data_IF_482004920863
#
_entry.id   IF_482004920863
#
_cell.length_a   1.000
_cell.length_b   1.000
_cell.length_c   1.000
_cell.angle_alpha   90.00
_cell.angle_beta   90.00
_cell.angle_gamma   90.00
#
_symmetry.space_group_name_H-M   'P 1'
#
loop_
_entity.id
_entity.type
_entity.pdbx_description
1 polymer ?
#
# COMPACT_ATOMS: atom_id res chain seq x y z
N UNK A 1 -67.69 -36.20 10.29
CA UNK A 1 -68.52 -37.07 9.19
C UNK A 1 -67.35 -38.07 9.65
N UNK A 2 -67.46 -38.97 10.60
CA UNK A 2 -67.70 -40.98 10.50
C UNK A 2 -66.07 -41.16 9.10
N UNK A 3 -65.43 -41.48 9.78
CA UNK A 3 -65.14 -42.95 10.17
C UNK A 3 -64.48 -43.72 8.75
N UNK A 4 -63.41 -45.11 9.48
CA UNK A 4 -62.47 -45.76 8.52
C UNK A 4 -63.21 -46.75 8.18
N UNK A 5 -63.58 -47.80 7.42
CA UNK A 5 -62.12 -48.45 7.72
C UNK A 5 -61.69 -49.22 6.10
N UNK A 6 -60.52 -49.96 6.03
CA UNK A 6 -60.25 -51.70 6.01
C UNK A 6 -59.54 -51.98 4.62
N UNK A 7 -58.35 -53.24 4.46
CA UNK A 7 -58.27 -53.99 3.64
C UNK A 7 -57.28 -53.89 2.80
N UNK A 8 -56.14 -54.39 2.78
CA UNK A 8 -56.00 -55.76 2.50
C UNK A 8 -54.12 -55.90 2.32
N UNK A 9 -53.60 -56.98 3.58
CA UNK A 9 -52.16 -57.41 3.17
C UNK A 9 -52.80 -58.41 2.17
N UNK A 10 -51.39 -58.11 1.00
CA UNK A 10 -50.60 -59.55 0.37
C UNK A 10 -49.70 -59.89 0.68
N UNK A 11 -49.76 -60.59 0.34
CA UNK A 11 -48.18 -61.48 0.61
C UNK A 11 -46.97 -61.75 -0.29
N UNK A 12 -46.07 -61.59 0.27
CA UNK A 12 -44.34 -61.99 -0.13
C UNK A 12 -44.42 -63.05 -0.54
N UNK A 13 -43.55 -63.22 -2.46
CA UNK A 13 -42.46 -63.97 -2.38
C UNK A 13 -41.24 -63.20 -3.33
N UNK A 14 -40.21 -63.61 -3.47
CA UNK A 14 -38.83 -63.50 -3.38
C UNK A 14 -38.39 -62.93 -4.52
N UNK A 15 -36.88 -62.73 -4.41
CA UNK A 15 -35.47 -62.88 -5.10
C UNK A 15 -35.55 -61.86 -6.55
N UNK A 16 -35.01 -61.04 -6.00
CA UNK A 16 -34.04 -60.67 -7.15
C UNK A 16 -32.87 -60.12 -6.10
N UNK A 17 -31.35 -59.85 -5.61
CA UNK A 17 -30.48 -59.00 -5.29
C UNK A 17 -29.94 -58.32 -6.82
N UNK A 18 -29.75 -57.32 -6.70
CA UNK A 18 -28.54 -56.57 -7.56
C UNK A 18 -27.30 -55.36 -6.69
N UNK A 19 -26.97 -56.12 -6.74
CA UNK A 19 -25.13 -55.65 -6.30
C UNK A 19 -25.13 -54.30 -5.64
N UNK A 20 -25.27 -54.21 -4.49
CA UNK A 20 -25.35 -52.91 -3.35
C UNK A 20 -24.03 -52.46 -3.51
N UNK A 21 -23.08 -52.87 -4.06
CA UNK A 21 -21.85 -52.33 -3.97
C UNK A 21 -22.08 -50.98 -5.11
N UNK A 22 -22.43 -51.11 -6.20
CA UNK A 22 -22.38 -49.85 -7.16
C UNK A 22 -23.36 -49.09 -7.05
N UNK A 23 -23.97 -48.62 -6.29
CA UNK A 23 -25.46 -47.63 -6.00
C UNK A 23 -24.87 -46.87 -4.66
N UNK A 24 -23.55 -47.31 -3.63
CA UNK A 24 -23.33 -46.50 -2.24
C UNK A 24 -22.18 -45.37 -3.40
N UNK A 25 -21.94 -45.84 -4.33
CA UNK A 25 -20.23 -45.49 -5.15
C UNK A 25 -21.08 -44.38 -6.02
N UNK A 26 -22.25 -44.30 -6.57
CA UNK A 26 -22.89 -43.25 -7.54
C UNK A 26 -23.52 -42.03 -6.18
N UNK A 27 -24.42 -42.87 -5.41
CA UNK A 27 -24.55 -42.03 -4.13
C UNK A 27 -24.02 -40.84 -3.42
N UNK A 28 -22.58 -41.79 -3.06
CA UNK A 28 -21.35 -41.36 -2.44
C UNK A 28 -20.71 -39.78 -3.38
N UNK A 29 -20.39 -39.89 -4.40
CA UNK A 29 -20.44 -39.28 -5.59
C UNK A 29 -21.89 -37.68 -6.14
N UNK A 30 -22.79 -38.37 -5.80
CA UNK A 30 -23.59 -37.68 -5.72
C UNK A 30 -23.55 -36.42 -4.34
N UNK A 31 -23.84 -37.17 -3.22
CA UNK A 31 -23.46 -36.04 -1.89
C UNK A 31 -22.44 -35.40 -2.12
N UNK A 32 -21.40 -35.90 -2.66
CA UNK A 32 -19.77 -34.88 -2.63
C UNK A 32 -20.09 -34.18 -3.88
N UNK A 33 -21.28 -34.17 -4.74
CA UNK A 33 -21.63 -33.12 -6.07
C UNK A 33 -22.32 -31.95 -5.24
N UNK A 34 -23.11 -32.61 -3.93
CA UNK A 34 -24.33 -31.46 -3.99
C UNK A 34 -23.76 -30.64 -2.94
N UNK A 35 -22.84 -30.56 -2.01
CA UNK A 35 -21.89 -29.99 -0.85
C UNK A 35 -21.39 -28.88 -1.54
N UNK A 36 -21.07 -28.82 -2.38
CA UNK A 36 -19.98 -27.86 -3.31
C UNK A 36 -20.51 -26.17 -3.79
N UNK A 37 -22.43 -26.57 -3.36
CA UNK A 37 -23.10 -24.94 -3.90
C UNK A 37 -23.37 -25.19 -1.99
N UNK A 38 -23.28 -23.44 -2.18
CA UNK A 38 -23.29 -22.97 -0.13
C UNK A 38 -22.03 -23.10 0.71
N UNK A 39 -20.67 -22.88 0.08
CA UNK A 39 -20.09 -21.88 0.86
C UNK A 39 -20.35 -20.82 0.71
N UNK A 40 -20.37 -19.47 1.59
CA UNK A 40 -20.99 -17.87 0.91
C UNK A 40 -19.64 -17.41 0.96
N UNK A 41 -17.97 -18.01 0.02
CA UNK A 41 -17.26 -17.64 -0.28
C UNK A 41 -17.47 -16.28 -1.31
N UNK A 42 -16.53 -15.35 -1.11
CA UNK A 42 -16.88 -14.24 -2.14
C UNK A 42 -15.92 -14.19 -3.39
N UNK A 43 -17.09 -14.48 -4.32
CA UNK A 43 -16.90 -15.04 -5.39
C UNK A 43 -15.63 -14.13 -6.52
N UNK A 44 -14.50 -13.94 -6.80
CA UNK A 44 -14.34 -13.26 -7.53
C UNK A 44 -14.97 -12.86 -8.80
N UNK A 45 -15.09 -11.42 -9.14
CA UNK A 45 -15.81 -11.06 -10.34
C UNK A 45 -15.53 -11.51 -11.46
N UNK A 46 -16.32 -11.79 -12.56
CA UNK A 46 -16.48 -11.97 -13.38
C UNK A 46 -15.68 -11.58 -14.35
N UNK A 47 -14.89 -12.13 -15.64
CA UNK A 47 -14.76 -11.29 -16.64
C UNK A 47 -15.64 -10.37 -17.54
N UNK A 48 -16.48 -10.36 -17.49
CA UNK A 48 -17.88 -9.48 -17.53
C UNK A 48 -17.52 -8.61 -17.20
N UNK A 49 -17.02 -8.17 -16.24
CA UNK A 49 -17.41 -7.08 -15.15
C UNK A 49 -16.73 -5.78 -15.73
N UNK A 50 -17.79 -5.03 -16.29
CA UNK A 50 -16.86 -3.66 -16.89
C UNK A 50 -16.41 -2.65 -15.80
N UNK A 51 -14.98 -2.38 -16.22
CA UNK A 51 -13.91 -1.55 -15.00
C UNK A 51 -13.68 -0.41 -15.02
N UNK A 52 -14.45 0.11 -15.82
CA UNK A 52 -14.68 1.57 -16.19
C UNK A 52 -15.62 2.65 -16.66
N UNK A 53 -15.73 3.44 -16.48
CA UNK A 53 -16.92 4.51 -16.62
C UNK A 53 -16.41 5.76 -17.32
N UNK A 54 -16.40 5.98 -17.97
CA UNK A 54 -15.17 7.37 -19.18
C UNK A 54 -13.79 7.16 -18.38
N UNK A 55 -13.82 7.68 -18.18
CA UNK A 55 -11.84 8.33 -17.51
C UNK A 55 -11.87 7.67 -16.42
N UNK A 56 -13.00 6.83 -15.49
CA UNK A 56 -12.53 6.45 -14.25
C UNK A 56 -12.34 5.00 -13.87
N UNK A 57 -11.57 4.82 -13.08
CA UNK A 57 -11.50 3.17 -13.39
C UNK A 57 -12.27 3.12 -11.85
N UNK A 58 -12.76 1.62 -11.80
CA UNK A 58 -14.12 1.15 -11.05
C UNK A 58 -13.37 -0.08 -10.28
N UNK A 59 -12.29 0.00 -9.62
CA UNK A 59 -11.96 -1.15 -8.59
C UNK A 59 -13.01 -1.89 -7.91
N UNK A 60 -12.56 -3.61 -8.15
CA UNK A 60 -13.19 -3.81 -6.95
C UNK A 60 -12.95 -3.47 -5.43
N UNK A 61 -14.16 -3.48 -4.52
CA UNK A 61 -14.69 -3.69 -3.90
C UNK A 61 -15.89 -2.88 -5.00
N UNK A 62 -15.79 -1.71 -5.73
CA UNK A 62 -17.00 -1.14 -6.57
C UNK A 62 -17.17 -1.95 -7.79
N UNK A 63 -19.02 -1.90 -8.49
CA UNK A 63 -18.93 -2.41 -9.63
C UNK A 63 -20.19 -1.35 -10.19
N UNK A 64 -20.31 -1.09 -11.47
CA UNK A 64 -21.57 -1.08 -12.08
C UNK A 64 -22.54 -1.29 -13.05
N UNK A 65 -22.12 -3.10 -12.93
CA UNK A 65 -22.70 -3.86 -13.23
C UNK A 65 -22.75 -4.61 -12.12
N UNK A 66 -24.36 -5.24 -11.92
CA UNK A 66 -25.18 -5.83 -11.08
C UNK A 66 -24.45 -7.06 -11.27
N UNK A 67 -23.82 -7.55 -9.64
CA UNK A 67 -22.97 -8.89 -9.14
C UNK A 67 -21.45 -8.49 -9.23
N UNK A 68 -20.82 -7.41 -9.60
CA UNK A 68 -19.22 -7.13 -9.79
C UNK A 68 -19.10 -6.23 -9.11
N UNK A 69 -19.91 -5.91 -7.89
CA UNK A 69 -19.08 -5.07 -6.72
C UNK A 69 -19.40 -6.11 -5.60
N UNK A 70 -19.04 -6.07 -4.20
CA UNK A 70 -18.30 -6.86 -2.86
C UNK A 70 -20.08 -6.93 -2.57
N UNK A 71 -20.78 -5.78 -2.66
CA UNK A 71 -23.03 -5.78 -1.67
C UNK A 71 -22.90 -4.31 -2.66
N UNK A 72 -24.62 -4.94 -2.55
CA UNK A 72 -24.90 -3.68 -3.33
C UNK A 72 -24.67 -2.36 -2.74
N UNK A 73 -24.16 -2.42 -1.62
CA UNK A 73 -23.55 -0.72 -1.06
C UNK A 73 -22.35 -0.50 -1.90
N UNK A 74 -21.80 -0.74 -2.51
CA UNK A 74 -20.66 -0.85 -3.35
C UNK A 74 -20.94 -0.66 -4.10
N UNK A 75 -22.02 -0.47 -5.11
CA UNK A 75 -22.76 -0.51 -6.44
C UNK A 75 -22.79 1.12 -6.79
N UNK A 76 -22.57 1.72 -8.13
CA UNK A 76 -22.66 2.84 -8.47
C UNK A 76 -22.76 2.78 -9.64
N UNK A 77 -24.05 3.94 -10.18
CA UNK A 77 -24.34 4.16 -11.16
C UNK A 77 -23.73 4.92 -12.19
N UNK A 78 -23.43 4.20 -13.58
CA UNK A 78 -23.00 4.96 -14.78
C UNK A 78 -23.58 5.43 -15.94
N UNK A 79 -23.56 6.52 -15.66
CA UNK A 79 -24.73 7.42 -16.63
C UNK A 79 -23.87 8.36 -17.45
N UNK A 80 -24.64 8.81 -18.44
CA UNK A 80 -23.96 9.19 -20.18
C UNK A 80 -24.37 10.46 -19.69
N UNK A 81 -23.90 11.70 -19.44
CA UNK A 81 -23.59 13.27 -20.00
C UNK A 81 -22.93 13.69 -20.63
N UNK A 82 -23.92 14.99 -21.40
CA UNK A 82 -23.15 14.90 -22.82
C UNK A 82 -22.19 14.19 -23.51
N UNK A 83 -22.43 12.86 -24.07
CA UNK A 83 -21.92 11.90 -24.82
C UNK A 83 -20.53 11.39 -23.68
N UNK A 84 -20.75 11.79 -22.47
CA UNK A 84 -19.50 11.30 -21.37
C UNK A 84 -20.53 10.36 -20.61
N UNK A 85 -19.66 8.90 -20.61
CA UNK A 85 -19.99 8.38 -19.10
C UNK A 85 -19.16 8.28 -17.89
N UNK A 86 -20.41 8.91 -17.23
CA UNK A 86 -19.38 9.24 -15.72
C UNK A 86 -19.98 8.54 -14.30
N UNK A 87 -19.41 7.69 -13.37
CA UNK A 87 -19.83 7.14 -12.44
C UNK A 87 -20.36 7.52 -11.49
N UNK A 88 -21.59 7.63 -10.47
CA UNK A 88 -22.42 8.18 -9.58
C UNK A 88 -22.73 7.36 -8.41
N UNK A 89 -22.57 8.11 -7.35
CA UNK A 89 -23.20 6.91 -5.84
C UNK A 89 -24.15 8.09 -5.85
N UNK A 90 -25.33 7.89 -5.94
CA UNK A 90 -26.79 9.05 -5.79
C UNK A 90 -26.83 9.57 -6.82
N UNK A 91 -27.01 11.30 -6.13
CA UNK A 91 -26.26 12.47 -7.04
C UNK A 91 -24.90 12.90 -7.06
N UNK A 92 -24.16 12.44 -6.25
CA UNK A 92 -22.64 12.61 -6.50
C UNK A 92 -21.45 11.59 -7.42
N UNK A 93 -21.25 12.65 -8.51
CA UNK A 93 -20.09 12.13 -9.39
C UNK A 93 -19.28 11.84 -8.60
N UNK A 94 -18.26 10.78 -9.02
CA UNK A 94 -17.26 9.90 -8.82
C UNK A 94 -15.94 10.34 -9.31
N UNK A 95 -15.45 10.84 -8.83
CA UNK A 95 -14.26 11.60 -9.68
C UNK A 95 -13.25 10.13 -9.63
N UNK A 96 -12.30 9.67 -8.48
CA UNK A 96 -11.47 8.63 -8.76
C UNK A 96 -11.67 7.62 -7.42
N UNK A 97 -11.06 6.61 -7.36
CA UNK A 97 -11.27 6.12 -6.22
C UNK A 97 -10.14 5.85 -5.56
N UNK A 98 -9.66 4.85 -4.29
CA UNK A 98 -8.26 4.92 -3.74
C UNK A 98 -8.18 3.86 -3.32
N UNK A 99 -8.08 2.32 -3.50
CA UNK A 99 -7.82 1.37 -2.88
C UNK A 99 -6.73 1.31 -1.81
N UNK A 100 -5.54 1.79 -2.31
CA UNK A 100 -4.67 2.50 -1.03
C UNK A 100 -5.03 3.33 0.42
N UNK A 101 -5.74 4.38 -0.34
CA UNK A 101 -5.92 5.08 0.86
C UNK A 101 -7.31 4.89 1.79
N UNK A 102 -7.99 4.20 1.04
CA UNK A 102 -9.44 4.03 1.22
C UNK A 102 -10.37 5.21 1.27
N UNK A 103 -9.85 5.34 0.20
CA UNK A 103 -10.99 7.05 -0.07
C UNK A 103 -11.08 6.94 -1.61
N UNK A 104 -12.75 8.15 -1.75
CA UNK A 104 -13.26 7.90 -3.04
C UNK A 104 -13.56 9.76 -3.18
N UNK A 105 -13.06 10.34 -3.99
CA UNK A 105 -13.36 12.00 -4.59
C UNK A 105 -14.53 11.78 -4.90
N UNK A 106 -15.55 12.71 -4.93
CA UNK A 106 -16.91 12.97 -5.34
C UNK A 106 -17.01 14.64 -5.72
N UNK A 107 -17.91 14.52 -6.21
CA UNK A 107 -18.25 15.95 -6.81
C UNK A 107 -19.52 16.51 -5.56
N UNK A 108 -19.74 17.71 -4.85
CA UNK A 108 -20.47 17.97 -3.87
C UNK A 108 -20.81 19.12 -4.65
N UNK A 109 -22.16 19.59 -4.18
CA UNK A 109 -22.81 20.79 -4.48
C UNK A 109 -22.73 22.03 -3.57
N UNK A 110 -22.24 22.82 -4.03
CA UNK A 110 -22.38 24.49 -3.77
C UNK A 110 -23.89 25.16 -3.28
N UNK A 111 -24.21 25.30 -1.70
CA UNK A 111 -25.15 26.12 -1.12
C UNK A 111 -24.85 27.41 -1.36
N UNK A 112 -25.79 28.06 -2.54
CA UNK A 112 -25.57 29.40 -2.63
C UNK A 112 -26.23 30.50 -1.98
N UNK A 113 -26.26 31.68 -1.43
CA UNK A 113 -27.52 32.62 -0.84
C UNK A 113 -27.39 33.64 -1.11
N UNK A 114 -28.20 33.98 -1.93
CA UNK A 114 -27.76 35.12 -3.22
C UNK A 114 -28.65 36.51 -3.10
N UNK A 115 -28.30 37.81 -3.21
CA UNK A 115 -29.49 38.72 -3.28
C UNK A 115 -30.19 38.51 -4.85
N UNK A 116 -31.39 38.43 -4.88
CA UNK A 116 -32.39 38.65 -5.98
C UNK A 116 -32.83 40.13 -6.36
N UNK A 117 -32.53 40.62 -7.17
CA UNK A 117 -32.25 42.02 -7.66
C UNK A 117 -33.99 42.07 -7.73
N UNK A 118 -35.00 41.11 -8.54
CA UNK A 118 -36.21 40.99 -8.95
C UNK A 118 -36.81 40.82 -7.96
N UNK A 119 -36.75 40.45 -6.98
CA UNK A 119 -37.84 39.62 -5.78
C UNK A 119 -37.36 40.68 -4.99
N UNK A 120 -36.39 41.47 -4.51
CA UNK A 120 -35.67 42.20 -3.44
C UNK A 120 -35.01 41.20 -2.28
N UNK A 121 -34.93 40.35 -2.25
CA UNK A 121 -34.81 39.21 -1.40
C UNK A 121 -33.72 38.01 -0.91
N UNK A 122 -32.98 37.83 -0.20
CA UNK A 122 -31.84 36.48 -0.29
C UNK A 122 -32.77 35.14 0.02
N UNK A 123 -31.92 34.67 -1.48
CA UNK A 123 -32.87 33.11 -1.78
C UNK A 123 -31.48 32.25 -2.52
N UNK A 124 -31.98 31.34 -2.08
CA UNK A 124 -31.20 29.65 -2.14
C UNK A 124 -30.70 29.86 -3.68
N UNK A 125 -29.41 29.41 -3.91
CA UNK A 125 -29.28 28.98 -5.21
C UNK A 125 -28.65 27.93 -5.39
N UNK A 126 -28.44 26.69 -6.21
CA UNK A 126 -27.69 25.95 -5.93
C UNK A 126 -29.00 24.21 -6.09
N UNK A 127 -28.50 23.20 -5.58
CA UNK A 127 -29.36 22.24 -4.59
C UNK A 127 -29.08 22.48 -3.18
N UNK A 128 -30.53 22.80 -2.80
CA UNK A 128 -30.68 22.78 -1.07
C UNK A 128 -30.39 20.94 -0.62
N UNK A 129 -29.96 20.53 0.42
CA UNK A 129 -29.62 19.77 0.85
C UNK A 129 -28.21 19.35 0.65
N UNK A 130 -27.55 18.60 1.98
CA UNK A 130 -26.29 17.80 1.56
C UNK A 130 -25.95 16.08 1.40
N UNK A 131 -25.07 15.96 2.29
CA UNK A 131 -24.75 14.72 0.99
C UNK A 131 -25.82 13.53 2.52
N UNK A 132 -26.51 12.52 1.78
CA UNK A 132 -27.32 11.64 2.88
C UNK A 132 -26.97 10.43 1.94
N UNK A 133 -26.08 9.51 3.77
CA UNK A 133 -25.77 8.35 3.71
C UNK A 133 -26.69 7.78 4.46
N UNK A 134 -26.47 6.54 5.00
CA UNK A 134 -27.13 5.51 5.90
C UNK A 134 -26.31 5.07 6.90
N UNK A 135 -26.41 4.72 7.75
CA UNK A 135 -25.31 4.05 8.90
C UNK A 135 -24.64 3.10 8.58
N UNK A 136 -25.53 1.99 7.54
CA UNK A 136 -25.33 0.94 6.65
C UNK A 136 -24.19 1.26 5.29
N UNK A 137 -24.22 2.63 4.44
CA UNK A 137 -23.01 2.95 3.68
C UNK A 137 -22.20 2.71 4.40
N UNK A 138 -20.92 1.86 3.19
CA UNK A 138 -19.66 2.09 3.11
C UNK A 138 -19.04 3.20 3.56
N UNK A 139 -19.20 4.65 3.22
CA UNK A 139 -19.02 5.89 2.97
C UNK A 139 -18.84 6.59 4.46
N UNK A 140 -18.14 7.34 4.57
CA UNK A 140 -18.25 8.47 5.94
C UNK A 140 -17.42 9.47 5.24
N UNK A 141 -18.22 11.14 5.76
CA UNK A 141 -17.67 11.90 5.32
C UNK A 141 -15.66 12.21 5.61
N UNK A 142 -14.66 12.36 4.85
CA UNK A 142 -13.32 12.21 6.24
C UNK A 142 -12.98 13.51 6.14
N UNK A 143 -13.34 13.18 7.97
CA UNK A 143 -12.93 14.33 8.67
C UNK A 143 -11.47 14.91 8.71
N UNK A 144 -10.31 14.27 8.02
CA UNK A 144 -9.25 14.91 7.81
C UNK A 144 -9.18 15.78 6.55
N UNK A 145 -9.59 15.33 5.84
CA UNK A 145 -9.07 15.73 4.49
C UNK A 145 -10.41 17.68 3.67
N UNK A 146 -12.28 16.82 4.72
CA UNK A 146 -12.81 17.83 4.48
C UNK A 146 -13.06 18.93 5.23
N UNK A 147 -13.31 19.95 4.89
CA UNK A 147 -13.38 21.12 5.72
C UNK A 147 -14.82 22.07 5.39
N UNK A 148 -15.80 22.11 6.20
CA UNK A 148 -17.11 22.95 6.00
C UNK A 148 -16.24 24.30 5.79
N UNK A 149 -16.93 24.83 4.29
CA UNK A 149 -16.22 26.70 3.94
C UNK A 149 -17.39 27.24 3.86
N UNK A 150 -17.23 28.22 4.55
CA UNK A 150 -18.50 29.24 4.35
C UNK A 150 -17.68 30.35 3.43
N UNK A 151 -17.90 30.92 2.89
CA UNK A 151 -17.56 32.33 1.72
C UNK A 151 -18.31 33.43 2.18
N UNK A 152 -18.43 34.36 2.05
CA UNK A 152 -19.18 35.85 1.76
C UNK A 152 -19.01 36.78 2.61
N UNK A 153 -19.32 37.90 3.14
CA UNK A 153 -19.56 39.08 3.96
C UNK A 153 -20.89 38.87 4.69
N UNK A 154 -20.61 39.17 6.44
CA UNK A 154 -21.98 38.49 7.31
C UNK A 154 -22.64 37.57 6.55
N UNK A 155 -21.97 36.57 6.69
CA UNK A 155 -22.55 34.90 6.33
C UNK A 155 -22.02 33.58 7.55
N UNK A 156 -23.75 33.62 7.90
CA UNK A 156 -23.67 32.53 8.94
C UNK A 156 -24.63 31.07 8.52
N UNK A 157 -23.15 30.54 8.02
CA UNK A 157 -23.90 28.90 7.82
C UNK A 157 -23.76 28.05 8.90
N UNK A 158 -25.07 27.25 8.98
CA UNK A 158 -24.91 25.81 9.77
C UNK A 158 -24.96 24.75 8.86
N UNK A 159 -23.86 23.76 9.20
CA UNK A 159 -23.42 22.12 8.80
C UNK A 159 -24.43 21.61 9.87
N UNK A 160 -25.11 20.40 9.27
CA UNK A 160 -25.70 19.30 10.77
C UNK A 160 -25.77 18.07 10.19
N UNK A 161 -25.74 17.27 11.06
CA UNK A 161 -25.57 16.09 11.11
C UNK A 161 -26.70 15.16 11.99
N UNK A 162 -28.02 15.19 11.91
CA UNK A 162 -29.26 14.88 12.60
C UNK A 162 -29.26 13.74 12.48
N UNK A 163 -29.23 12.99 11.35
CA UNK A 163 -29.30 10.78 11.29
C UNK A 163 -28.34 10.42 11.38
N UNK A 164 -27.11 11.11 11.80
CA UNK A 164 -25.37 10.20 12.86
C UNK A 164 -25.20 10.68 13.72
N UNK A 165 -23.90 11.71 13.99
CA UNK A 165 -23.86 11.74 15.12
C UNK A 165 -24.54 13.14 15.86
N UNK A 166 -25.51 13.76 15.38
CA UNK A 166 -26.16 14.42 16.01
C UNK A 166 -25.17 15.97 16.15
N UNK A 167 -24.32 16.09 15.21
CA UNK A 167 -23.25 16.87 15.18
C UNK A 167 -23.97 18.53 14.90
N UNK A 168 -23.30 19.29 14.96
CA UNK A 168 -23.93 21.06 14.66
C UNK A 168 -22.26 21.76 14.44
N UNK A 169 -22.50 22.18 13.45
CA UNK A 169 -21.29 23.31 13.47
C UNK A 169 -21.70 24.33 12.64
N UNK A 170 -20.79 25.15 12.67
CA UNK A 170 -21.05 26.98 12.07
C UNK A 170 -19.71 26.98 11.75
N UNK A 171 -19.79 28.14 10.39
CA UNK A 171 -19.10 28.34 9.56
C UNK A 171 -19.88 30.19 9.50
N UNK A 172 -18.69 31.21 9.79
CA UNK A 172 -19.02 32.23 9.97
C UNK A 172 -18.08 33.23 9.41
N UNK A 173 -18.43 33.97 8.03
CA UNK A 173 -17.41 34.84 7.31
C UNK A 173 -18.12 36.26 7.32
N UNK A 174 -17.13 37.09 7.84
CA UNK A 174 -17.34 38.27 8.35
C UNK A 174 -16.41 39.55 7.62
N UNK A 175 -16.69 40.48 7.12
CA UNK A 175 -16.02 41.35 6.86
C UNK A 175 -16.84 43.12 6.73
N UNK A 176 -16.03 44.26 7.07
CA UNK A 176 -16.86 45.41 6.88
C UNK A 176 -16.40 46.23 5.37
N UNK A 177 -15.49 45.92 4.82
CA UNK A 177 -15.59 46.38 3.16
C UNK A 177 -14.33 45.07 2.12
N UNK A 178 -14.23 45.34 0.88
CA UNK A 178 -13.88 44.46 0.63
C UNK A 178 -11.78 44.63 0.75
N UNK A 179 -11.15 45.85 1.26
CA UNK A 179 -10.20 45.95 1.61
C UNK A 179 -9.67 45.55 2.53
N UNK A 180 -10.68 44.85 3.63
CA UNK A 180 -10.05 44.16 4.77
C UNK A 180 -9.75 42.53 4.18
N UNK A 181 -10.06 42.12 3.22
CA UNK A 181 -9.87 40.74 2.62
C UNK A 181 -8.47 40.63 1.88
N UNK A 182 -8.13 39.33 2.03
CA UNK A 182 -6.55 39.17 1.55
C UNK A 182 -6.85 37.81 0.92
N UNK A 183 -6.41 37.39 -0.52
CA UNK A 183 -5.97 36.27 -1.13
C UNK A 183 -5.46 35.33 -0.53
N UNK A 184 -5.95 34.07 -0.20
CA UNK A 184 -5.05 33.07 0.81
C UNK A 184 -5.62 33.24 1.74
N UNK A 185 -6.28 33.74 3.04
CA UNK A 185 -6.76 34.19 3.93
C UNK A 185 -8.06 33.23 4.21
N UNK A 186 -8.36 32.48 5.15
CA UNK A 186 -9.44 32.01 5.27
C UNK A 186 -9.79 31.57 7.24
N UNK A 187 -10.03 32.75 7.89
CA UNK A 187 -9.88 32.91 9.01
C UNK A 187 -10.82 33.40 10.13
N UNK A 188 -12.33 33.41 9.07
CA UNK A 188 -13.30 34.63 9.20
C UNK A 188 -13.39 35.58 8.73
N UNK A 189 -12.75 36.39 7.90
CA UNK A 189 -12.59 36.83 6.67
C UNK A 189 -12.87 37.16 5.61
N UNK A 190 -13.75 37.31 5.04
CA UNK A 190 -14.05 36.84 3.88
C UNK A 190 -14.64 35.39 3.42
N UNK A 191 -14.00 34.75 4.28
CA UNK A 191 -13.86 33.22 4.60
C UNK A 191 -13.63 32.21 5.64
N UNK A 192 -14.78 31.32 6.16
CA UNK A 192 -13.82 30.54 7.32
C UNK A 192 -13.83 29.21 7.29
N UNK A 193 -12.90 28.11 7.45
CA UNK A 193 -13.40 26.53 7.43
C UNK A 193 -13.67 25.86 9.03
N UNK A 194 -14.63 24.74 9.18
CA UNK A 194 -14.77 24.25 10.31
C UNK A 194 -14.43 22.75 9.98
N UNK A 195 -13.59 22.10 10.83
CA UNK A 195 -13.37 20.79 11.31
C UNK A 195 -14.62 20.28 11.49
N UNK A 196 -15.10 19.19 10.42
CA UNK A 196 -16.00 17.69 10.69
C UNK A 196 -16.07 17.02 11.61
N UNK A 197 -16.53 16.00 12.39
CA UNK A 197 -16.05 15.00 13.57
C UNK A 197 -16.29 14.35 12.71
N UNK A 198 -15.72 12.79 12.86
CA UNK A 198 -15.85 11.80 12.60
C UNK A 198 -16.61 10.49 12.40
N UNK A 199 -17.11 9.92 11.85
CA UNK A 199 -18.44 8.87 12.00
C UNK A 199 -19.78 9.67 11.13
N UNK A 200 -19.77 10.78 10.67
CA UNK A 200 -20.66 11.32 9.34
C UNK A 200 -20.73 10.77 8.26
N UNK A 201 -21.92 10.30 8.04
CA UNK A 201 -22.47 9.80 6.59
C UNK A 201 -23.63 10.86 6.35
N UNK A 202 -23.86 11.11 6.89
CA UNK A 202 -25.33 12.28 6.27
C UNK A 202 -24.82 13.84 6.70
N UNK A 203 -25.19 15.14 6.04
CA UNK A 203 -24.77 16.26 6.27
C UNK A 203 -26.16 16.82 5.73
N UNK A 204 -26.34 17.95 6.58
CA UNK A 204 -27.65 18.75 5.75
C UNK A 204 -26.51 20.27 5.69
N UNK A 205 -26.79 21.28 5.09
CA UNK A 205 -26.14 22.73 5.47
C UNK A 205 -27.24 23.81 4.89
N UNK A 206 -27.58 24.83 5.60
CA UNK A 206 -28.12 25.86 5.77
C UNK A 206 -27.62 27.16 5.67
N UNK A 207 -28.48 28.35 5.52
CA UNK A 207 -28.06 29.72 5.85
C UNK A 207 -28.81 30.16 7.08
N UNK A 208 -28.31 30.94 7.93
CA UNK A 208 -29.04 31.68 8.93
C UNK A 208 -30.21 32.63 8.59
N UNK A 209 -31.46 32.53 8.77
CA UNK A 209 -32.33 33.47 7.81
C UNK A 209 -32.34 34.97 8.55
N UNK A 210 -31.79 34.72 10.15
CA UNK A 210 -31.63 35.90 11.01
C UNK A 210 -30.56 37.02 10.59
N UNK A 211 -29.51 36.45 9.94
CA UNK A 211 -28.37 37.50 8.91
C UNK A 211 -29.00 38.00 7.73
N UNK A 212 -29.25 39.16 7.85
CA UNK A 212 -30.03 39.76 7.09
C UNK A 212 -28.47 40.76 5.90
N UNK A 213 -28.52 40.38 5.01
CA UNK A 213 -27.15 40.63 4.14
C UNK A 213 -27.52 41.64 2.84
N UNK A 214 -29.05 41.92 2.83
CA UNK A 214 -29.72 42.54 1.90
C UNK A 214 -29.35 43.51 1.43
N UNK A 215 -28.41 44.85 3.18
CA UNK A 215 -27.62 45.92 2.47
C UNK A 215 -26.37 45.83 1.57
N UNK A 216 -25.83 45.05 1.66
CA UNK A 216 -24.58 44.71 1.32
C UNK A 216 -24.60 44.31 -0.03
N UNK A 217 -25.42 44.12 -0.96
CA UNK A 217 -25.64 43.54 -2.09
C UNK A 217 -24.72 43.81 -2.96
N UNK A 218 -24.92 45.01 -3.35
CA UNK A 218 -23.44 45.59 -4.45
C UNK A 218 -22.08 44.78 -3.98
N UNK A 219 -21.43 44.61 -3.20
CA UNK A 219 -20.54 44.08 -2.64
C UNK A 219 -20.21 42.70 -2.88
N UNK A 220 -21.39 42.06 -2.35
CA UNK A 220 -21.27 40.42 -1.60
C UNK A 220 -22.72 40.48 -2.37
N UNK A 221 -23.19 39.95 -2.95
CA UNK A 221 -24.17 39.27 -3.63
C UNK A 221 -24.77 38.04 -3.60
N UNK A 222 -23.40 37.54 -3.47
CA UNK A 222 -23.97 35.66 -2.76
C UNK A 222 -23.00 35.16 -1.75
N UNK A 223 -23.24 34.82 -0.89
CA UNK A 223 -22.69 34.01 0.33
C UNK A 223 -22.55 32.44 -0.32
N UNK A 224 -22.01 31.75 0.51
CA UNK A 224 -21.43 29.89 -0.16
C UNK A 224 -21.16 29.28 1.16
N UNK A 225 -21.47 28.11 1.28
CA UNK A 225 -21.40 27.18 2.21
C UNK A 225 -21.71 25.71 1.34
N UNK A 226 -20.58 24.92 1.81
CA UNK A 226 -19.81 23.75 1.11
C UNK A 226 -19.25 23.02 1.48
N UNK A 227 -19.11 21.83 1.83
CA UNK A 227 -18.41 20.46 2.51
C UNK A 227 -17.34 20.55 1.30
N UNK A 228 -15.85 20.94 1.39
CA UNK A 228 -15.07 21.08 0.46
C UNK A 228 -13.85 19.98 0.42
N UNK A 229 -13.18 19.10 0.31
CA UNK A 229 -11.77 18.74 -0.12
C UNK A 229 -10.82 20.02 0.58
N UNK A 230 -9.36 19.95 1.75
CA UNK A 230 -9.35 21.70 1.84
C UNK A 230 -8.10 22.03 1.08
N UNK A 231 -7.34 20.60 0.51
CA UNK A 231 -6.58 21.28 -0.20
C UNK A 231 -6.93 21.54 -1.94
N UNK A 232 -8.24 21.94 -2.46
CA UNK A 232 -8.96 22.00 -3.30
C UNK A 232 -8.79 23.34 -3.15
N UNK A 233 -9.19 24.13 -2.36
CA UNK A 233 -9.49 25.34 -2.05
C UNK A 233 -8.68 26.51 -1.56
N UNK A 234 -8.76 27.47 -2.29
CA UNK A 234 -7.50 28.49 -1.86
C UNK A 234 -8.75 29.94 -1.94
N UNK A 235 -8.19 30.81 -0.93
CA UNK A 235 -9.63 31.69 -0.86
C UNK A 235 -9.08 32.99 -2.19
N UNK A 236 -9.91 33.45 -2.47
CA UNK A 236 -9.94 34.46 -3.48
C UNK A 236 -10.90 35.52 -3.10
N UNK A 237 -10.42 37.04 -2.83
CA UNK A 237 -11.75 38.29 -2.59
C UNK A 237 -12.32 38.38 -3.60
N UNK A 238 -11.95 37.60 -5.25
CA UNK A 238 -13.45 37.63 -6.04
C UNK A 238 -14.14 36.93 -5.53
N UNK A 239 -14.76 35.87 -4.85
CA UNK A 239 -15.41 34.68 -4.16
C UNK A 239 -16.31 35.63 -3.76
N UNK A 240 -16.41 36.80 -2.66
CA UNK A 240 -16.64 37.51 -2.61
C UNK A 240 -17.87 38.61 -3.47
N UNK A 241 -17.17 39.48 -4.07
CA UNK A 241 -17.86 40.49 -4.75
C UNK A 241 -18.21 39.83 -6.17
N UNK A 242 -17.97 38.59 -6.41
CA UNK A 242 -19.00 38.48 -7.78
C UNK A 242 -19.30 36.56 -7.33
N UNK A 243 -19.52 36.22 -8.66
CA UNK A 243 -19.77 34.52 -8.63
C UNK A 243 -18.79 33.73 -9.24
N UNK A 244 -17.81 34.34 -8.93
CA UNK A 244 -16.54 33.59 -9.68
C UNK A 244 -16.17 32.52 -9.11
N UNK A 245 -16.82 31.87 -7.53
CA UNK A 245 -16.67 30.67 -7.28
C UNK A 245 -17.69 30.14 -7.80
N UNK A 246 -18.80 30.14 -7.81
CA UNK A 246 -19.78 29.09 -8.43
C UNK A 246 -19.66 29.08 -10.01
N UNK A 247 -19.09 29.81 -10.71
CA UNK A 247 -18.64 29.89 -12.25
C UNK A 247 -17.25 28.91 -12.40
N UNK A 248 -15.61 29.05 -11.61
CA UNK A 248 -15.03 28.17 -11.52
C UNK A 248 -15.23 27.11 -11.41
N UNK A 249 -15.79 26.35 -10.23
CA UNK A 249 -16.61 25.07 -9.90
C UNK A 249 -17.98 24.63 -10.48
N UNK A 250 -18.47 25.39 -11.32
CA UNK A 250 -19.53 25.30 -12.39
C UNK A 250 -21.23 24.58 -11.37
N UNK A 251 -20.66 25.06 -9.72
CA UNK A 251 -21.64 24.99 -8.82
C UNK A 251 -21.14 23.76 -8.16
N UNK A 252 -20.10 22.69 -8.80
CA UNK A 252 -19.69 21.40 -7.68
C UNK A 252 -18.41 21.35 -7.45
N UNK A 253 -17.88 21.12 -6.38
CA UNK A 253 -16.67 21.09 -5.46
C UNK A 253 -16.42 19.68 -5.34
N UNK A 254 -15.11 19.60 -5.60
CA UNK A 254 -14.46 18.00 -4.84
C UNK A 254 -14.74 17.81 -3.32
N UNK A 255 -14.59 16.75 -3.28
CA UNK A 255 -15.28 16.58 -1.47
C UNK A 255 -14.86 15.17 -1.60
N UNK A 256 -13.99 14.60 -0.60
CA UNK A 256 -13.43 13.02 -0.46
C UNK A 256 -14.31 12.57 0.90
N UNK A 257 -14.73 11.14 0.36
CA UNK A 257 -15.25 10.00 1.52
C UNK A 257 -13.88 8.92 1.61
N UNK A 258 -14.37 8.24 2.81
CA UNK A 258 -13.65 7.61 3.62
C UNK A 258 -14.57 6.29 3.41
N UNK A 259 -13.94 5.09 2.55
CA UNK A 259 -14.73 4.39 2.63
C UNK A 259 -14.22 2.92 3.29
N UNK A 260 -14.78 2.34 4.04
CA UNK A 260 -14.44 0.82 4.13
C UNK A 260 -15.44 -0.48 4.12
N UNK A 261 -15.30 -1.32 4.69
CA UNK A 261 -15.98 -2.67 4.75
C UNK A 261 -16.50 -2.76 6.37
N UNK A 262 -17.73 -2.74 6.13
CA UNK A 262 -18.41 -2.40 7.40
C UNK A 262 -19.40 -3.22 8.16
N UNK A 263 -19.05 -4.71 7.77
CA UNK A 263 -19.88 -5.79 7.99
C UNK A 263 -19.19 -6.32 9.55
N UNK A 264 -18.18 -5.27 10.25
CA UNK A 264 -17.80 -5.73 10.96
C UNK A 264 -16.88 -4.66 11.57
N UNK A 265 -16.42 -4.83 13.11
CA UNK A 265 -16.18 -4.03 13.92
C UNK A 265 -14.60 -3.38 13.60
N UNK A 266 -13.83 -4.57 13.22
CA UNK A 266 -12.35 -4.12 13.18
C UNK A 266 -11.86 -5.97 12.58
N UNK A 267 -10.27 -5.45 11.90
CA UNK A 267 -9.73 -6.68 10.98
C UNK A 267 -9.47 -7.60 12.27
N UNK A 268 -9.43 -7.74 13.48
CA UNK A 268 -9.07 -8.81 14.66
C UNK A 268 -10.63 -9.34 14.22
N UNK A 269 -11.78 -9.21 14.74
CA UNK A 269 -13.42 -9.47 14.62
C UNK A 269 -13.17 -10.19 12.71
N UNK A 270 -12.88 -9.67 11.66
CA UNK A 270 -12.96 -9.75 10.29
C UNK A 270 -11.95 -11.01 9.69
N UNK A 271 -10.65 -11.33 10.74
CA UNK A 271 -9.86 -12.83 10.30
C UNK A 271 -10.63 -13.56 11.11
N UNK A 272 -11.15 -13.46 12.63
CA UNK A 272 -11.65 -14.50 13.38
C UNK A 272 -13.58 -15.48 12.88
N UNK A 273 -13.69 -13.91 11.29
CA UNK A 273 -15.15 -14.01 11.13
C UNK A 273 -15.13 -16.17 10.21
N UNK A 274 -15.52 -16.99 10.52
CA UNK A 274 -15.37 -18.14 10.05
C UNK A 274 -16.55 -18.87 8.63
N UNK A 275 -17.41 -17.30 8.72
CA UNK A 275 -18.48 -16.89 7.68
C UNK A 275 -18.00 -17.05 6.39
N UNK A 276 -17.00 -16.47 5.88
CA UNK A 276 -16.26 -16.56 4.70
C UNK A 276 -16.55 -15.11 3.92
N UNK A 277 -16.86 -14.03 4.90
CA UNK A 277 -16.81 -13.07 4.36
C UNK A 277 -15.91 -11.74 4.59
N UNK A 278 -14.68 -12.59 5.15
CA UNK A 278 -13.25 -11.56 4.69
C UNK A 278 -12.62 -11.29 3.77
N UNK A 279 -13.01 -10.44 3.44
CA UNK A 279 -12.76 -9.38 2.14
C UNK A 279 -10.88 -9.37 1.38
N UNK A 280 -10.52 -9.62 2.63
CA UNK A 280 -8.69 -9.56 1.94
C UNK A 280 -8.35 -11.00 1.85
N UNK A 281 -8.71 -11.24 0.36
CA UNK A 281 -8.47 -12.19 -0.28
C UNK A 281 -7.21 -12.12 -0.76
N UNK A 282 -6.18 -11.53 -1.09
CA UNK A 282 -5.31 -11.71 -1.78
C UNK A 282 -3.84 -12.03 -1.13
N UNK A 283 -3.52 -13.31 -1.05
CA UNK A 283 -2.28 -13.65 -0.19
C UNK A 283 -1.34 -12.85 -0.13
N UNK A 284 -0.84 -11.88 -0.50
CA UNK A 284 -0.03 -10.26 -0.16
C UNK A 284 -0.97 -9.12 0.04
N UNK A 285 -1.60 -9.18 0.86
CA UNK A 285 -2.33 -8.42 1.39
C UNK A 285 -2.48 -8.24 3.06
N UNK A 286 -2.92 -7.36 3.61
CA UNK A 286 -2.74 -7.40 5.03
C UNK A 286 -4.13 -6.40 5.23
N UNK A 287 -4.83 -7.16 6.55
CA UNK A 287 -6.15 -5.41 6.80
C UNK A 287 -5.89 -4.81 7.61
N UNK A 288 -6.44 -3.73 7.54
CA UNK A 288 -6.30 -2.09 8.09
C UNK A 288 -7.63 -1.91 8.32
N UNK A 289 -7.58 -1.82 9.77
CA UNK A 289 -8.58 -0.78 10.63
C UNK A 289 -9.28 0.51 9.75
N UNK A 290 -10.40 0.53 10.00
CA UNK A 290 -11.02 1.55 9.32
C UNK A 290 -10.48 3.04 10.17
N UNK A 291 -10.50 4.37 10.10
CA UNK A 291 -9.86 5.68 11.04
C UNK A 291 -11.07 6.69 11.42
N UNK A 292 -12.31 6.41 10.68
CA UNK A 292 -13.23 7.10 10.48
C UNK A 292 -14.40 5.96 10.51
N UNK A 293 -14.78 6.01 11.86
CA UNK A 293 -15.87 5.09 12.15
C UNK A 293 -15.36 3.20 11.91
N UNK A 294 -16.24 2.45 12.06
CA UNK A 294 -15.75 0.92 12.10
C UNK A 294 -15.35 0.66 11.22
N UNK A 295 -15.21 -0.96 10.83
CA UNK A 295 -14.62 -1.33 9.83
C UNK A 295 -13.55 -1.79 9.67
N UNK A 296 -12.83 -1.84 7.93
CA UNK A 296 -11.73 -2.16 7.60
C UNK A 296 -11.62 -1.81 6.17
N UNK A 297 -10.37 -2.08 5.86
CA UNK A 297 -9.75 -1.86 4.52
C UNK A 297 -8.99 -3.07 4.18
N UNK A 298 -8.72 -3.08 2.91
CA UNK A 298 -7.47 -4.24 2.30
C UNK A 298 -7.11 -3.90 2.10
N UNK A 299 -5.19 -3.92 2.29
CA UNK A 299 -4.10 -3.02 1.42
C UNK A 299 -3.19 -4.43 1.13
N UNK A 300 -2.12 -4.18 -0.17
CA UNK A 300 -1.35 -4.86 -0.62
C UNK A 300 0.08 -4.61 0.24
N UNK A 301 0.54 -5.57 0.76
CA UNK A 301 1.95 -5.56 1.67
C UNK A 301 3.18 -4.93 1.28
N UNK A 302 4.35 -4.83 1.51
CA UNK A 302 5.01 -3.94 1.03
C UNK A 302 5.91 -4.42 -0.11
N UNK A 303 5.96 -3.75 -0.89
CA UNK A 303 6.38 -4.70 -2.31
C UNK A 303 5.32 -5.11 -3.18
N UNK A 304 4.23 -4.71 -3.09
CA UNK A 304 2.79 -5.95 -4.09
C UNK A 304 2.07 -4.35 -4.42
N UNK A 305 1.46 -3.78 -5.25
CA UNK A 305 0.47 -3.32 -6.15
C UNK A 305 -0.33 -3.85 -6.17
N UNK A 306 -1.53 -3.49 -7.04
CA UNK A 306 -3.12 -3.51 -7.33
C UNK A 306 -4.11 -4.36 -6.23
N UNK A 307 -5.08 -4.95 -6.65
CA UNK A 307 -6.34 -5.02 -5.83
C UNK A 307 -6.19 -6.07 -4.88
N UNK A 308 -6.30 -5.93 -3.29
CA UNK A 308 -6.01 -6.41 -2.65
C UNK A 308 -7.49 -7.58 -2.33
N UNK A 309 -8.57 -7.34 -2.61
CA UNK A 309 -9.59 -7.42 -2.45
C UNK A 309 -9.75 -8.74 -3.44
N UNK A 310 -8.91 -9.06 -4.56
CA UNK A 310 -8.82 -10.73 -5.25
C UNK A 310 -7.77 -11.61 -5.00
N UNK A 311 -8.35 -12.65 -5.61
CA UNK A 311 -7.27 -13.71 -5.06
C UNK A 311 -5.72 -13.46 -5.38
N UNK A 312 -5.63 -12.95 -6.17
CA UNK A 312 -4.45 -12.73 -7.10
C UNK A 312 -4.10 -11.47 -7.68
N UNK A 313 -5.00 -10.75 -6.81
CA UNK A 313 -4.65 -9.60 -7.17
C UNK A 313 -3.50 -8.20 -6.71
N UNK A 314 -3.12 -8.70 -5.82
CA UNK A 314 -1.63 -7.96 -5.16
C UNK A 314 -0.63 -8.67 -5.75
N UNK A 315 0.02 -7.94 -6.90
CA UNK A 315 1.34 -7.97 -7.71
C UNK A 315 2.85 -7.60 -7.28
N UNK A 316 3.68 -8.43 -7.12
CA UNK A 316 5.32 -7.83 -7.35
C UNK A 316 5.47 -6.69 -7.59
N UNK A 317 5.70 -5.55 -7.41
CA UNK A 317 6.38 -4.63 -7.77
C UNK A 317 7.78 -4.49 -8.48
N UNK A 318 7.94 -4.38 -9.53
CA UNK A 318 9.55 -4.96 -9.94
C UNK A 318 10.14 -3.44 -9.74
N UNK A 319 11.24 -3.50 -8.13
CA UNK A 319 11.26 -2.13 -8.19
C UNK A 319 12.82 -1.82 -9.20
N UNK A 320 13.04 -2.73 -10.01
CA UNK A 320 14.29 -2.69 -10.38
C UNK A 320 13.85 -1.69 -11.84
N UNK A 321 13.25 -1.96 -12.31
CA UNK A 321 12.34 -0.59 -13.34
C UNK A 321 12.58 0.84 -13.07
N UNK A 322 12.72 1.31 -11.80
CA UNK A 322 13.05 2.34 -11.33
C UNK A 322 14.73 2.80 -11.16
N UNK A 323 15.40 1.46 -11.46
CA UNK A 323 16.66 1.86 -11.45
C UNK A 323 17.58 2.25 -9.67
N UNK A 324 17.13 1.37 -8.91
CA UNK A 324 17.44 1.59 -7.36
C UNK A 324 18.77 1.65 -6.92
N UNK A 325 19.12 0.90 -7.45
CA UNK A 325 20.39 0.12 -7.04
C UNK A 325 21.56 1.39 -8.03
N UNK A 326 23.04 1.49 -7.25
CA UNK A 326 23.86 2.42 -7.41
C UNK A 326 24.55 2.15 -9.19
N UNK A 327 24.79 3.17 -9.81
CA UNK A 327 25.34 3.16 -11.15
C UNK A 327 26.12 1.86 -11.52
N UNK A 328 27.48 1.58 -10.23
CA UNK A 328 27.83 0.27 -10.24
C UNK A 328 27.10 -0.91 -10.01
N UNK A 329 26.42 -0.61 -9.46
CA UNK A 329 25.31 -2.15 -9.21
C UNK A 329 23.98 -2.83 -10.23
N UNK A 330 24.30 -3.95 -9.87
CA UNK A 330 23.27 -4.71 -10.51
C UNK A 330 22.07 -5.22 -9.58
N UNK A 331 20.83 -4.61 -10.09
CA UNK A 331 19.27 -4.65 -9.46
C UNK A 331 19.10 -6.22 -9.65
N UNK A 332 18.40 -6.81 -9.01
CA UNK A 332 17.52 -8.15 -8.93
C UNK A 332 16.30 -8.03 -8.29
N UNK A 333 14.81 -8.52 -9.49
CA UNK A 333 14.69 -8.63 -8.49
C UNK A 333 13.96 -9.85 -7.84
N UNK A 334 13.35 -9.47 -6.80
CA UNK A 334 12.87 -10.96 -5.62
C UNK A 334 11.53 -10.51 -5.32
N UNK A 335 10.51 -11.32 -5.15
CA UNK A 335 9.61 -11.03 -4.44
C UNK A 335 9.02 -10.41 -3.64
N UNK A 336 8.96 -9.29 -3.48
CA UNK A 336 8.21 -8.46 -2.62
C UNK A 336 9.16 -7.66 -1.88
N UNK A 337 10.37 -7.84 -2.89
CA UNK A 337 11.80 -6.69 -3.08
C UNK A 337 12.52 -6.84 -3.70
N UNK A 338 13.96 -6.13 -3.48
CA UNK A 338 14.62 -6.06 -4.49
C UNK A 338 16.17 -6.29 -3.83
N UNK A 339 17.23 -6.73 -4.17
CA UNK A 339 18.32 -6.95 -4.09
C UNK A 339 19.24 -6.47 -5.37
N UNK A 340 19.83 -5.37 -4.45
CA UNK A 340 21.45 -4.86 -5.59
C UNK A 340 22.72 -5.65 -4.85
N UNK A 341 23.10 -5.94 -6.12
CA UNK A 341 24.71 -6.73 -5.67
C UNK A 341 26.05 -5.60 -6.85
N UNK A 342 27.28 -5.27 -6.14
CA UNK A 342 28.23 -5.26 -7.04
C UNK A 342 28.93 -5.64 -8.03
N UNK A 343 29.90 -5.24 -8.46
CA UNK A 343 30.75 -5.67 -9.48
C UNK A 343 31.49 -6.45 -9.16
N UNK A 344 32.17 -7.76 -9.26
CA UNK A 344 33.42 -8.04 -8.25
C UNK A 344 34.45 -7.16 -7.53
N UNK A 345 34.76 -7.83 -6.71
CA UNK A 345 35.79 -6.97 -5.41
C UNK A 345 34.99 -5.99 -4.81
N UNK A 346 34.09 -6.11 -4.88
CA UNK A 346 33.16 -4.93 -3.93
C UNK A 346 31.97 -5.20 -3.53
N UNK A 347 31.73 -4.80 -2.18
CA UNK A 347 30.54 -5.28 -1.48
C UNK A 347 29.87 -3.72 -1.45
N UNK A 348 28.33 -4.46 -1.48
CA UNK A 348 27.23 -3.05 -1.16
C UNK A 348 26.98 -2.70 -0.06
N UNK A 349 26.72 -1.65 -0.08
CA UNK A 349 26.61 -0.77 1.46
C UNK A 349 25.18 -0.33 1.53
N UNK A 350 24.31 -0.83 1.85
CA UNK A 350 22.56 -0.34 2.32
C UNK A 350 22.33 0.95 2.63
N UNK A 351 23.24 1.18 3.94
CA UNK A 351 22.99 2.66 3.85
C UNK A 351 23.38 4.02 2.98
N UNK A 352 24.62 3.54 2.56
CA UNK A 352 24.96 4.84 1.69
C UNK A 352 24.52 4.19 0.04
N UNK A 353 23.84 3.33 -0.23
CA UNK A 353 23.35 2.95 -1.55
C UNK A 353 24.55 2.67 -2.46
N UNK A 354 25.69 2.94 -2.05
CA UNK A 354 27.06 2.42 -2.61
C UNK A 354 27.76 1.31 -2.75
N UNK A 355 28.69 0.98 -4.01
CA UNK A 355 29.78 -0.68 -4.04
C UNK A 355 31.07 -0.35 -3.58
N UNK A 356 31.63 -0.33 -2.14
CA UNK A 356 32.43 -0.24 -1.64
C UNK A 356 33.53 -1.29 -1.94
N UNK A 357 35.00 -0.72 -2.32
CA UNK A 357 35.83 -2.23 -2.35
C UNK A 357 35.85 -3.19 -1.09
N UNK A 358 35.95 -4.17 -1.73
CA UNK A 358 36.07 -5.70 -0.38
C UNK A 358 37.47 -5.61 0.29
N UNK A 359 37.78 -4.85 0.88
CA UNK A 359 38.97 -4.65 1.86
C UNK A 359 39.76 -5.83 2.18
N UNK A 360 38.43 -6.87 2.79
CA UNK A 360 39.07 -7.91 2.91
C UNK A 360 39.71 -8.95 2.12
N UNK A 361 39.08 -8.99 0.70
CA UNK A 361 39.52 -9.98 -0.95
C UNK A 361 40.80 -9.39 -0.73
N UNK A 362 40.70 -7.90 -0.82
CA UNK A 362 42.02 -7.31 -1.27
C UNK A 362 43.26 -7.71 -0.18
N UNK A 363 43.10 -7.40 1.17
CA UNK A 363 44.33 -8.03 2.19
C UNK A 363 44.77 -9.61 1.90
N UNK A 364 43.55 -10.19 1.81
CA UNK A 364 43.86 -11.78 1.41
C UNK A 364 44.92 -12.13 0.41
N UNK A 365 44.50 -11.67 -0.79
CA UNK A 365 44.95 -11.63 -2.10
C UNK A 365 46.61 -11.47 -1.88
N UNK A 366 46.79 -10.30 -1.14
CA UNK A 366 48.21 -9.59 -0.82
C UNK A 366 48.92 -10.14 0.52
N UNK A 367 48.05 -10.43 1.28
CA UNK A 367 48.84 -11.55 2.59
C UNK A 367 49.03 -13.06 2.01
N UNK A 368 48.81 -13.51 0.61
CA UNK A 368 48.89 -15.02 0.16
C UNK A 368 49.70 -14.67 -0.83
N UNK A 369 49.69 -13.65 -1.82
CA UNK A 369 51.31 -13.24 -2.67
C UNK A 369 52.18 -13.23 -1.58
N UNK A 370 52.44 -12.28 -0.47
CA UNK A 370 53.64 -12.25 0.38
C UNK A 370 54.15 -13.34 0.75
N UNK A 371 53.21 -14.13 1.39
CA UNK A 371 53.47 -15.61 2.11
C UNK A 371 54.07 -16.68 0.85
N UNK A 372 53.80 -16.57 -0.10
CA UNK A 372 54.59 -17.11 -1.11
C UNK A 372 55.41 -17.00 -1.76
N UNK A 373 55.77 -15.57 -1.53
CA UNK A 373 57.38 -14.87 -1.92
C UNK A 373 58.14 -14.95 -1.00
N UNK A 374 57.93 -15.61 -0.04
CA UNK A 374 58.56 -15.70 1.52
C UNK A 374 59.03 -16.73 1.34
N UNK A 375 58.11 -17.72 0.88
CA UNK A 375 58.79 -19.76 1.03
C UNK A 375 59.57 -19.48 -0.33
N UNK A 376 59.11 -18.88 -1.42
CA UNK A 376 60.10 -18.98 -2.55
C UNK A 376 61.85 -18.58 -2.12
N UNK A 377 61.58 -17.44 -1.22
CA UNK A 377 62.84 -16.88 -0.89
C UNK A 377 63.79 -18.07 0.25
N UNK A 378 62.98 -18.37 0.81
CA UNK A 378 63.53 -19.28 1.74
C UNK A 378 64.03 -20.66 0.95
N UNK A 379 63.32 -21.14 0.18
CA UNK A 379 63.66 -22.34 -0.69
C UNK A 379 65.15 -22.06 -1.54
N UNK A 380 64.94 -20.25 -2.06
CA UNK A 380 66.17 -20.17 -2.72
C UNK A 380 67.63 -19.81 -1.95
N UNK A 381 67.30 -19.61 -0.51
CA UNK A 381 68.26 -19.42 0.16
C UNK A 381 68.85 -20.54 0.98
N UNK A 382 68.10 -21.59 1.21
CA UNK A 382 68.96 -22.73 1.77
C UNK A 382 68.84 -23.70 0.10
N UNK A 383 68.21 -23.90 -0.43
CA UNK A 383 68.97 -23.94 -1.86
C UNK A 383 70.67 -23.66 -2.21
N UNK A 384 70.66 -22.38 -1.96
CA UNK A 384 72.21 -21.81 -1.58
C UNK A 384 73.22 -22.25 -0.72
N UNK A 385 72.49 -22.44 0.11
CA UNK A 385 73.29 -22.92 1.26
C UNK A 385 73.66 -24.23 1.07
N UNK A 386 72.49 -25.10 0.72
CA UNK A 386 72.97 -26.63 0.26
C UNK A 386 74.29 -26.50 -0.64
N UNK A 387 74.40 -25.77 -2.04
CA UNK A 387 75.38 -25.48 -2.91
C UNK A 387 76.60 -25.28 -2.29
N UNK A 388 76.58 -23.83 -1.54
CA UNK A 388 77.98 -23.30 -0.84
C UNK A 388 78.44 -24.44 0.19
N UNK A 389 77.81 -25.45 1.03
CA UNK A 389 78.19 -26.80 1.76
C UNK A 389 78.85 -27.98 0.90
N UNK A 390 78.60 -27.73 -0.26
CA UNK A 390 79.01 -29.11 -1.13
C UNK A 390 80.31 -28.26 -1.84
N UNK A 391 80.51 -27.12 -2.13
CA UNK A 391 81.64 -26.88 -2.32
C UNK A 391 82.28 -26.45 -1.41
N UNK A 392 82.44 -26.33 -0.19
CA UNK A 392 83.40 -26.21 0.79
C UNK A 392 83.81 -27.88 1.48
N UNK A 393 82.65 -28.88 1.28
CA UNK A 393 83.24 -30.17 1.21
C UNK A 393 83.71 -30.65 0.43
N UNK A 394 83.79 -30.43 -0.82
CA UNK A 394 84.46 -30.93 -2.04
C UNK A 394 86.05 -29.81 -1.86
N UNK A 395 86.40 -28.70 -1.28
CA UNK A 395 87.32 -28.26 -1.15
C UNK A 395 88.06 -28.79 -0.36
N UNK A 396 87.24 -29.17 1.40
CA UNK A 396 87.54 -30.10 2.23
C UNK A 396 88.40 -31.53 2.19
N UNK A 397 87.74 -32.05 1.09
CA UNK A 397 88.12 -33.38 0.61
C UNK A 397 89.03 -33.34 -0.61
N UNK A 398 89.45 -31.97 -1.10
CA UNK A 398 90.73 -32.00 -1.92
C UNK A 398 91.95 -31.88 -0.82
N UNK A 399 91.44 -30.66 -0.15
CA UNK A 399 92.75 -30.30 0.91
C UNK A 399 92.99 -31.67 2.02
N UNK A 400 92.14 -32.91 2.69
CA UNK A 400 92.65 -33.50 2.91
C UNK A 400 93.43 -34.60 2.14
N UNK A 401 92.91 -34.91 1.18
CA UNK A 401 93.82 -35.72 0.06
C UNK A 401 95.17 -34.96 -0.15
N UNK A 402 95.31 -33.72 -0.13
CA UNK A 402 96.66 -32.85 -0.42
C UNK A 402 97.80 -32.80 0.71
N UNK A 403 97.15 -32.90 1.96
CA UNK A 403 97.90 -32.60 3.07
C UNK A 403 98.11 -34.33 3.77
N UNK A 404 97.88 -35.28 2.95
CA UNK A 404 98.07 -36.05 3.26
C UNK A 404 97.18 -36.95 4.34
N UNK A 405 96.08 -36.14 4.66
CA UNK A 405 94.87 -37.05 5.63
C UNK A 405 95.13 -38.62 5.41
N UNK A 406 94.77 -38.79 4.25
CA UNK A 406 94.55 -40.47 3.81
C UNK A 406 95.57 -41.10 5.01
N UNK A 407 97.13 -40.69 4.52
CA UNK A 407 98.12 -41.25 5.45
C UNK A 407 98.06 -41.37 6.46
N UNK A 408 96.97 -40.70 7.01
CA UNK A 408 97.02 -40.08 8.79
C UNK A 408 96.01 -41.13 9.33
N UNK A 409 94.74 -41.18 8.08
CA UNK A 409 93.72 -41.88 8.47
C UNK A 409 93.74 -43.82 8.29
N UNK A 410 94.94 -44.17 7.04
CA UNK A 410 95.08 -45.54 6.89
C UNK A 410 96.01 -45.34 8.33
N UNK A 411 97.17 -45.18 8.85
CA UNK A 411 97.18 -45.20 9.88
C UNK A 411 96.91 -45.32 11.46
N UNK A 412 95.80 -44.70 11.18
CA UNK A 412 94.86 -44.50 12.65
C UNK A 412 93.83 -45.78 12.45
N UNK A 413 93.32 -46.08 11.17
CA UNK A 413 93.00 -47.32 10.94
C UNK A 413 93.58 -48.58 11.07
N UNK A 414 94.87 -48.84 10.91
CA UNK A 414 95.89 -49.39 11.22
C UNK A 414 96.38 -49.56 12.98
N UNK A 415 96.70 -48.86 13.42
CA UNK A 415 96.65 -48.73 14.95
C UNK A 415 95.12 -48.61 15.70
N UNK A 416 94.40 -49.23 15.19
CA UNK A 416 93.30 -49.77 15.87
C UNK A 416 93.86 -50.62 17.62
N UNK A 417 94.40 -50.31 18.50
CA UNK A 417 94.81 -50.71 19.50
C UNK A 417 95.42 -50.20 20.18
N UNK A 418 95.66 -48.94 20.21
CA UNK A 418 96.18 -47.17 21.14
C UNK A 418 95.84 -46.69 21.50
N UNK A 419 94.91 -46.27 22.64
CA UNK A 419 94.41 -44.68 22.72
C UNK A 419 94.76 -43.72 22.46
N UNK A 420 94.67 -42.85 21.71
CA UNK A 420 95.87 -41.46 21.77
C UNK A 420 94.48 -40.29 22.05
N UNK A 421 95.45 -39.98 23.21
CA UNK A 421 94.98 -38.52 24.06
C UNK A 421 95.49 -37.81 23.12
N UNK A 422 94.48 -36.85 22.27
CA UNK A 422 94.70 -35.41 21.83
C UNK A 422 94.83 -34.42 23.36
N UNK A 423 96.43 -33.96 23.27
CA UNK A 423 96.88 -32.89 24.46
C UNK A 423 96.44 -31.68 23.28
N UNK A 424 95.25 -30.86 23.25
CA UNK A 424 95.31 -29.86 22.67
C UNK A 424 96.01 -28.24 24.06
N UNK A 425 96.65 -28.23 23.81
CA UNK A 425 97.53 -26.91 24.65
C UNK A 425 96.34 -25.47 24.18
N UNK A 426 96.73 -24.25 25.41
CA UNK A 426 95.58 -23.12 25.94
C UNK A 426 95.26 -22.43 24.41
#
# INVERSE_FOLDING_TARGET
>A
MLLSPLGVLGKADPEAEPNNMQMLFQLGLGFVLLAAQYAPGIAAPSSQCRRQCGNVEIPYPFGIVPGCSLTQAFDLSCEVQDGIPKPFRGAFEVLDISLAKGTAGVLNYILGYCYNTSTGSMEYFGQSGGFSGDPSSPCRLSDTQNRFTVIGCSALALISDYDGTGYQGLGVATCRNLSDLVDGSCSGMGCSQTTIPKRMYYYDTTFSPSVNTSQIWEFNRCSYAVLMEAAAFEFSTMYVNTNKFNDTYNGRVPMILDWAIRDVKSCDAAKQNTTGTYACLSANSKCVDSTNDHGYTCNCTNGYEGNPYLQDGCKDVNECNRNPCPSDGFCRNIAGKYRCSCRLGKKYVTESNTCNSNIGFIIGVTMGLFGLMVIVMITIFWGQMIIQKSKLNKVKEEYFRKHGGVLLFDKMKSEKGLAFNVFSEA
#
